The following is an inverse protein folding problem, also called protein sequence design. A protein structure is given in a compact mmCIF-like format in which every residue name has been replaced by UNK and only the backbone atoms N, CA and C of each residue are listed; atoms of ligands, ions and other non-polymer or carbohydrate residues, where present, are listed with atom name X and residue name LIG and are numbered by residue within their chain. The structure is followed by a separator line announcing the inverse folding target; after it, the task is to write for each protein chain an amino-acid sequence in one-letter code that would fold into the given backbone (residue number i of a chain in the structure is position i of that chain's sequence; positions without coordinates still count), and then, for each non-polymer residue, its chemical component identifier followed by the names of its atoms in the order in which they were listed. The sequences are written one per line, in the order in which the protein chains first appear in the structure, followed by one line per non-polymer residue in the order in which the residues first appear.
data_IF_592951839072
#
_entry.id   IF_592951839072
#
_cell.length_a   1.000
_cell.length_b   1.000
_cell.length_c   1.000
_cell.angle_alpha   90.00
_cell.angle_beta   90.00
_cell.angle_gamma   90.00
#
_symmetry.space_group_name_H-M   'P 1'
#
loop_
_entity.id
_entity.type
_entity.pdbx_description
1 polymer ?
#
# COMPACT_ATOMS: atom_id res chain seq x y z
N UNK A 1 -1.80 -13.24 10.76
CA UNK A 1 -2.31 -12.91 11.64
C UNK A 1 -4.02 -12.58 11.48
N UNK A 2 -4.87 -13.24 12.32
CA UNK A 2 -6.31 -13.20 11.99
C UNK A 2 -6.58 -11.80 12.33
N UNK A 3 -7.48 -11.01 11.70
CA UNK A 3 -7.44 -9.40 12.04
C UNK A 3 -9.35 -9.48 12.38
N UNK A 4 -9.39 -10.13 13.27
CA UNK A 4 -10.74 -9.91 13.80
C UNK A 4 -11.77 -8.97 14.32
N UNK A 5 -10.69 -7.64 13.96
CA UNK A 5 -11.26 -6.29 13.83
C UNK A 5 -12.31 -6.04 12.94
N UNK A 6 -13.21 -5.61 12.84
CA UNK A 6 -14.01 -4.89 12.36
C UNK A 6 -13.40 -3.72 11.39
N UNK A 7 -13.17 -3.39 10.70
CA UNK A 7 -12.72 -2.33 10.26
C UNK A 7 -13.19 -1.45 8.70
N UNK A 8 -13.15 -0.86 8.25
CA UNK A 8 -13.72 0.41 7.19
C UNK A 8 -12.84 1.45 6.91
N UNK A 9 -12.58 1.46 5.55
CA UNK A 9 -11.71 2.26 4.74
C UNK A 9 -12.59 4.12 5.19
N UNK A 10 -11.73 5.12 5.40
CA UNK A 10 -11.76 6.28 5.38
C UNK A 10 -11.04 7.19 4.42
N UNK A 11 -11.49 8.20 4.09
CA UNK A 11 -10.82 9.06 3.56
C UNK A 11 -9.55 9.85 4.02
N UNK A 12 -9.57 10.17 5.17
CA UNK A 12 -8.28 9.92 5.72
C UNK A 12 -6.99 9.37 5.76
N UNK A 13 -7.95 7.96 5.74
CA UNK A 13 -6.56 7.21 5.49
C UNK A 13 -6.15 7.14 3.96
N UNK A 14 -6.93 7.49 3.09
CA UNK A 14 -6.53 7.58 1.98
C UNK A 14 -5.77 8.63 1.52
N UNK A 15 -6.08 9.59 1.86
CA UNK A 15 -5.11 11.06 1.51
C UNK A 15 -3.71 10.96 2.27
N UNK A 16 -3.84 10.02 3.57
CA UNK A 16 -2.37 10.37 4.24
C UNK A 16 -1.68 9.08 3.32
N UNK A 17 -2.47 8.01 2.09
CA UNK A 17 -1.47 7.01 1.42
C UNK A 17 -1.33 7.78 -0.20
N UNK A 18 -1.74 8.70 -0.35
CA UNK A 18 -1.87 9.81 -1.29
C UNK A 18 -0.03 10.55 -1.52
N UNK A 19 -0.11 10.97 0.03
CA UNK A 19 0.83 11.69 0.41
C UNK A 19 2.39 10.36 0.62
N UNK A 20 2.01 9.37 1.15
CA UNK A 20 3.13 8.44 0.99
C UNK A 20 3.60 7.85 0.43
N UNK A 21 2.82 7.45 -0.76
CA UNK A 21 3.13 6.31 -1.92
C UNK A 21 3.24 7.48 -3.24
N UNK A 22 2.57 8.65 -3.28
CA UNK A 22 2.43 9.46 -4.79
C UNK A 22 3.11 11.12 -4.18
N UNK A 23 3.35 11.07 -3.03
CA UNK A 23 3.45 13.12 -2.91
C UNK A 23 3.12 13.41 -3.02
N UNK A 24 1.43 13.38 -3.16
CA UNK A 24 0.28 14.42 -3.72
C UNK A 24 -0.57 14.84 -2.21
N UNK A 25 -0.65 15.68 -1.59
CA UNK A 25 -1.59 15.87 -0.63
C UNK A 25 -2.63 16.61 -1.24
N UNK A 26 -4.16 15.77 -0.75
CA UNK A 26 -5.51 15.45 -1.05
C UNK A 26 -6.13 15.95 0.08
N UNK A 27 -6.88 16.57 0.09
CA UNK A 27 -7.51 16.96 1.12
C UNK A 27 -8.62 15.94 1.31
N UNK A 28 -8.65 15.69 2.82
CA UNK A 28 -9.96 14.49 2.82
C UNK A 28 -11.37 14.25 2.39
N UNK A 29 -11.94 16.14 1.91
CA UNK A 29 -13.26 16.31 1.95
C UNK A 29 -13.45 16.22 0.08
N UNK A 30 -12.53 16.60 -0.22
CA UNK A 30 -11.96 15.96 -1.87
C UNK A 30 -11.92 14.82 -2.39
N UNK A 31 -12.14 13.86 -1.88
CA UNK A 31 -11.97 12.35 -2.16
C UNK A 31 -12.71 11.57 -1.84
N UNK A 32 -13.65 11.08 -2.87
CA UNK A 32 -15.03 9.88 -2.72
C UNK A 32 -14.53 9.13 -2.82
N UNK A 33 -14.91 8.16 -1.79
CA UNK A 33 -14.95 6.67 -1.79
C UNK A 33 -16.54 6.08 -2.46
N UNK A 34 -15.96 4.98 -3.07
CA UNK A 34 -17.33 4.34 -2.94
C UNK A 34 -18.50 4.01 -2.21
N UNK A 35 -20.11 4.16 -2.67
CA UNK A 35 -20.81 4.26 -1.26
C UNK A 35 -20.73 3.07 -0.46
N UNK A 36 -20.50 2.12 -1.04
CA UNK A 36 -20.46 0.66 -0.82
C UNK A 36 -19.12 0.74 0.63
N UNK A 37 -19.45 0.36 1.72
CA UNK A 37 -18.46 0.73 2.67
C UNK A 37 -17.36 -0.66 2.62
N UNK A 38 -15.76 -0.22 1.98
CA UNK A 38 -15.08 -0.59 1.99
C UNK A 38 -14.25 -1.68 3.32
N UNK A 39 -14.80 -2.83 3.06
CA UNK A 39 -14.36 -3.89 4.58
C UNK A 39 -13.38 -5.12 4.23
N UNK A 40 -13.31 -5.51 3.01
CA UNK A 40 -12.86 -5.94 2.49
C UNK A 40 -11.44 -5.75 1.58
N UNK A 41 -10.34 -6.71 1.27
CA UNK A 41 -9.31 -5.97 0.51
C UNK A 41 -9.85 -6.73 -0.75
N UNK A 42 -9.04 -5.85 -1.66
CA UNK A 42 -9.44 -5.62 -3.34
C UNK A 42 -8.99 -4.61 -4.16
N UNK A 43 -9.46 -4.34 -4.92
CA UNK A 43 -9.10 -3.28 -6.07
C UNK A 43 -10.51 -2.46 -6.17
N UNK A 44 -10.20 -1.04 -5.78
CA UNK A 44 -11.31 -0.43 -5.69
C UNK A 44 -10.79 1.19 -6.89
N UNK A 45 -11.47 2.41 -6.92
CA UNK A 45 -11.24 3.62 -7.60
C UNK A 45 -11.95 4.17 -6.20
N UNK A 46 -10.89 5.53 -6.26
CA UNK A 46 -11.14 6.48 -5.74
C UNK A 46 -11.72 7.96 -6.60
N UNK A 47 -12.68 8.61 -6.29
CA UNK A 47 -12.61 10.25 -6.83
C UNK A 47 -11.98 11.36 -6.28
N UNK A 48 -11.05 11.98 -6.92
CA UNK A 48 -10.47 12.93 -6.34
C UNK A 48 -10.84 13.87 -7.18
N UNK A 49 -11.53 15.06 -6.27
CA UNK A 49 -12.03 16.54 -7.09
C UNK A 49 -10.95 17.15 -6.50
N UNK A 50 -10.61 18.05 -7.85
CA UNK A 50 -9.44 19.26 -7.85
C UNK A 50 -10.15 20.30 -7.83
N UNK A 51 -10.10 21.56 -7.09
CA UNK A 51 -10.84 23.15 -7.17
C UNK A 51 -12.44 23.35 -7.22
N UNK A 52 -12.66 21.67 -7.25
CA UNK A 52 -14.32 21.68 -6.90
C UNK A 52 -14.61 21.36 -8.87
N UNK A 53 -14.22 21.72 -9.47
CA UNK A 53 -14.09 21.48 -10.78
C UNK A 53 -13.71 20.14 -11.53
N UNK A 54 -12.54 19.77 -11.79
CA UNK A 54 -12.16 18.51 -12.53
C UNK A 54 -12.29 17.24 -11.45
N UNK A 55 -12.93 15.99 -11.54
CA UNK A 55 -12.70 14.79 -11.06
C UNK A 55 -11.78 13.63 -11.32
N UNK A 56 -10.85 13.46 -10.81
CA UNK A 56 -10.05 12.55 -11.38
C UNK A 56 -10.40 11.18 -10.65
N UNK A 57 -10.41 9.89 -11.53
CA UNK A 57 -10.52 8.32 -10.77
C UNK A 57 -9.35 8.21 -10.73
N UNK A 58 -9.00 7.52 -8.90
CA UNK A 58 -7.59 7.12 -9.10
C UNK A 58 -7.50 5.45 -8.92
N UNK A 59 -6.75 4.59 -9.38
CA UNK A 59 -6.94 3.18 -8.91
C UNK A 59 -6.25 2.84 -7.39
N UNK A 60 -6.84 2.21 -6.55
CA UNK A 60 -6.67 2.04 -4.98
C UNK A 60 -6.56 0.32 -4.87
N UNK A 61 -5.49 -0.31 -4.48
CA UNK A 61 -5.36 -1.25 -3.88
C UNK A 61 -5.07 -1.60 -2.10
N UNK A 62 -6.45 -2.29 -1.79
CA UNK A 62 -6.44 -2.52 -0.04
C UNK A 62 -6.07 -3.65 0.01
N UNK A 63 -4.83 -3.81 0.69
CA UNK A 63 -4.45 -5.06 0.64
C UNK A 63 -3.76 -5.36 2.04
N UNK A 64 -3.63 -6.33 2.76
CA UNK A 64 -3.22 -6.35 4.10
C UNK A 64 -2.41 -5.47 4.52
N UNK A 65 -2.48 -4.91 5.63
CA UNK A 65 -1.52 -4.37 6.41
C UNK A 65 0.05 -4.81 6.97
N UNK A 66 0.89 -4.87 5.52
CA UNK A 66 2.09 -5.36 6.02
C UNK A 66 3.29 -4.47 7.01
N UNK A 67 3.16 -5.07 8.03
CA UNK A 67 4.03 -4.34 9.32
C UNK A 67 5.20 -3.27 8.43
N UNK A 68 5.51 -2.61 8.95
CA UNK A 68 7.14 -1.60 8.16
C UNK A 68 8.08 -2.80 9.22
N UNK A 69 8.79 -3.27 7.84
CA UNK A 69 9.82 -4.25 8.73
C UNK A 69 10.97 -3.59 9.09
N UNK A 70 11.73 -3.54 10.14
CA UNK A 70 12.92 -2.79 10.41
C UNK A 70 14.33 -2.77 9.35
N UNK A 71 15.05 -1.81 9.38
CA UNK A 71 15.72 -1.96 8.68
C UNK A 71 17.04 -2.84 8.86
N UNK A 72 17.35 -3.07 9.56
CA UNK A 72 17.75 -4.48 10.00
C UNK A 72 17.08 -5.71 9.55
N UNK A 73 15.74 -5.68 9.48
CA UNK A 73 14.94 -7.33 8.95
C UNK A 73 15.32 -6.78 7.14
N UNK A 74 15.06 -5.69 6.94
CA UNK A 74 14.83 -6.15 5.64
C UNK A 74 16.73 -6.33 4.91
N UNK A 75 17.49 -5.99 5.81
CA UNK A 75 18.93 -6.26 5.09
C UNK A 75 19.26 -7.58 5.00
N UNK A 76 18.80 -8.40 6.29
CA UNK A 76 19.03 -9.46 6.62
C UNK A 76 18.30 -10.27 5.70
N UNK A 77 17.25 -9.59 5.03
CA UNK A 77 16.58 -10.44 3.92
C UNK A 77 17.18 -10.64 2.61
N UNK A 78 17.83 -9.12 2.71
CA UNK A 78 18.74 -8.88 1.28
C UNK A 78 19.87 -9.84 1.52
N UNK A 79 20.54 -10.01 2.15
CA UNK A 79 21.42 -11.24 2.58
C UNK A 79 21.21 -12.51 2.52
N UNK A 80 20.08 -13.07 2.70
CA UNK A 80 19.66 -14.53 2.67
C UNK A 80 19.31 -14.66 1.09
N UNK A 81 18.82 -13.39 0.51
CA UNK A 81 18.52 -13.26 -1.02
C UNK A 81 19.53 -13.84 -2.12
N UNK A 82 20.69 -12.69 -1.74
CA UNK A 82 22.08 -12.94 -2.00
C UNK A 82 23.02 -14.24 -2.13
N UNK A 83 22.66 -14.73 -0.63
CA UNK A 83 23.21 -16.20 -0.48
C UNK A 83 22.84 -17.14 -1.65
N UNK A 84 21.50 -17.42 -2.02
CA UNK A 84 20.76 -18.58 -2.08
C UNK A 84 20.64 -17.73 -3.78
N UNK A 85 21.02 -17.09 -4.35
CA UNK A 85 21.55 -16.93 -5.69
C UNK A 85 22.72 -16.66 -6.24
N UNK A 86 23.75 -16.88 -5.35
CA UNK A 86 25.14 -17.30 -5.41
C UNK A 86 25.25 -18.57 -5.95
N UNK A 87 25.84 -19.07 -7.81
CA UNK A 87 26.07 -20.68 -8.01
C UNK A 87 27.35 -20.95 -6.99
N UNK A 88 26.65 -22.43 -6.44
CA UNK A 88 27.66 -23.10 -5.98
C UNK A 88 28.50 -23.25 -6.69
N UNK A 89 29.81 -23.10 -7.24
CA UNK A 89 31.26 -23.00 -7.75
C UNK A 89 31.51 -24.09 -6.88
N UNK A 90 31.40 -24.91 -6.56
CA UNK A 90 31.70 -26.32 -6.18
C UNK A 90 33.48 -26.63 -7.27
N UNK A 91 34.46 -26.48 -6.47
CA UNK A 91 35.47 -26.97 -7.33
C UNK A 91 35.72 -28.25 -7.48
N UNK A 92 35.76 -28.53 -8.47
CA UNK A 92 36.75 -29.71 -8.87
C UNK A 92 38.04 -29.30 -8.75
N UNK A 93 38.94 -30.51 -8.41
CA UNK A 93 40.28 -30.53 -8.16
C UNK A 93 40.31 -32.28 -7.91
#
# INVERSE_FOLDING_TARGET
MKNNIKWKLNPEIVARHFFKNLGVVVAPHALKLPEDPITRWGEYWCDVTVNGLDTVRVPMSVVLFQKPKTKRYKHWLAQQAAKSTAPTSSQSV
#
